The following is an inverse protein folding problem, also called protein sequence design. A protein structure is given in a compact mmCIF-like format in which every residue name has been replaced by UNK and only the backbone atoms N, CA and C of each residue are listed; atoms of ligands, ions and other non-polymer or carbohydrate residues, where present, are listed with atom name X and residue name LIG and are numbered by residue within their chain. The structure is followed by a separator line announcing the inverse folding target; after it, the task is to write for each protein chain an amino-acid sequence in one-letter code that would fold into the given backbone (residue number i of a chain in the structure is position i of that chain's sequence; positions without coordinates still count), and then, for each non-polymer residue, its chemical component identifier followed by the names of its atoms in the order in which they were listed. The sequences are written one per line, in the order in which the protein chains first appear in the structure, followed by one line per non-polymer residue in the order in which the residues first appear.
data_IF_988197145149
#
_entry.id   IF_988197145149
#
_cell.length_a   1.000
_cell.length_b   1.000
_cell.length_c   1.000
_cell.angle_alpha   90.00
_cell.angle_beta   90.00
_cell.angle_gamma   90.00
#
_symmetry.space_group_name_H-M   'P 1'
#
loop_
_entity.id
_entity.type
_entity.pdbx_description
1 polymer ?
#
# COMPACT_ATOMS: atom_id res chain seq x y z
N UNK A 1 1.83 1.01 -29.96
CA UNK A 1 1.09 1.03 -28.96
C UNK A 1 2.02 1.14 -27.62
N UNK A 2 1.58 2.14 -27.11
CA UNK A 2 2.62 2.21 -25.59
C UNK A 2 3.31 0.28 -25.42
N UNK A 3 2.55 -0.22 -25.08
CA UNK A 3 3.38 -1.62 -24.53
C UNK A 3 4.31 -2.70 -25.26
N UNK A 4 4.26 -2.46 -26.55
CA UNK A 4 4.86 -2.59 -28.05
C UNK A 4 6.12 -1.82 -27.76
N UNK A 5 6.23 -0.65 -27.48
CA UNK A 5 7.54 -0.27 -27.87
C UNK A 5 8.27 0.36 -26.37
N UNK A 6 7.63 -0.14 -25.30
CA UNK A 6 7.83 -0.45 -24.18
C UNK A 6 8.58 -2.11 -23.74
N UNK A 7 8.49 -3.27 -24.46
CA UNK A 7 8.89 -4.28 -25.15
C UNK A 7 9.98 -4.45 -25.76
N UNK A 8 9.39 -3.32 -26.92
CA UNK A 8 10.63 -3.36 -27.94
C UNK A 8 11.84 -2.88 -27.00
N UNK A 9 11.49 -1.23 -26.27
CA UNK A 9 13.37 -0.77 -25.53
C UNK A 9 13.68 -1.76 -24.45
N UNK A 10 12.77 -2.80 -24.06
CA UNK A 10 13.35 -3.60 -22.89
C UNK A 10 14.22 -4.78 -23.49
N UNK A 11 13.67 -5.32 -25.09
CA UNK A 11 14.72 -6.33 -25.37
C UNK A 11 16.47 -5.46 -25.65
N UNK A 12 16.23 -4.23 -26.52
CA UNK A 12 17.41 -2.88 -26.72
C UNK A 12 18.15 -3.18 -25.80
N UNK A 13 17.15 -2.92 -24.22
CA UNK A 13 18.13 -2.90 -23.33
C UNK A 13 18.94 -4.32 -22.51
N UNK A 14 18.49 -5.51 -22.62
CA UNK A 14 18.59 -6.29 -22.31
C UNK A 14 20.07 -6.79 -23.04
N UNK A 15 20.19 -6.68 -24.14
CA UNK A 15 20.95 -6.81 -25.76
C UNK A 15 22.02 -6.04 -25.28
N UNK A 16 22.01 -4.80 -24.96
CA UNK A 16 22.99 -3.33 -25.31
C UNK A 16 23.45 -3.11 -24.08
N UNK A 17 22.74 -3.25 -22.73
CA UNK A 17 23.46 -3.07 -21.25
C UNK A 17 23.05 -1.21 -21.10
N UNK A 18 22.68 -0.48 -22.33
CA UNK A 18 22.28 1.13 -22.51
C UNK A 18 21.18 1.56 -21.18
N UNK A 19 21.51 2.53 -20.81
CA UNK A 19 20.97 3.59 -19.77
C UNK A 19 19.50 3.25 -20.38
N UNK A 20 18.22 2.80 -19.70
CA UNK A 20 16.87 3.00 -20.05
C UNK A 20 16.51 4.63 -20.54
N UNK A 21 17.34 5.82 -20.03
CA UNK A 21 16.71 6.78 -19.75
C UNK A 21 17.24 7.41 -21.70
N UNK A 22 18.56 6.74 -21.48
CA UNK A 22 19.20 7.13 -23.23
C UNK A 22 18.37 6.16 -24.60
N UNK A 23 17.68 5.19 -24.21
CA UNK A 23 16.83 4.68 -25.10
C UNK A 23 15.62 5.20 -25.18
N UNK A 24 14.64 5.58 -24.13
CA UNK A 24 13.87 6.37 -24.00
C UNK A 24 13.87 7.73 -24.61
N UNK A 25 14.44 8.49 -24.71
CA UNK A 25 15.12 9.35 -25.66
C UNK A 25 15.44 9.33 -27.06
N UNK A 26 15.84 8.19 -27.00
CA UNK A 26 16.06 8.13 -28.53
C UNK A 26 14.18 7.04 -29.12
N UNK A 27 13.68 6.92 -28.47
CA UNK A 27 12.03 6.85 -28.97
C UNK A 27 11.26 7.20 -29.27
N UNK A 28 10.60 7.56 -30.03
CA UNK A 28 9.78 8.07 -31.42
C UNK A 28 8.33 8.24 -30.65
N UNK A 29 8.63 7.39 -29.52
CA UNK A 29 6.93 7.40 -28.43
C UNK A 29 6.16 9.32 -27.98
N UNK A 30 5.25 9.49 -28.26
CA UNK A 30 4.31 10.88 -27.90
C UNK A 30 4.88 11.34 -26.20
N UNK A 31 4.41 10.24 -25.59
CA UNK A 31 4.42 10.31 -23.84
C UNK A 31 5.51 9.77 -23.52
N UNK A 32 7.04 10.30 -23.75
CA UNK A 32 8.13 9.95 -22.99
C UNK A 32 7.90 9.50 -21.47
N UNK A 33 7.63 10.81 -21.22
CA UNK A 33 7.75 10.39 -19.21
C UNK A 33 7.04 9.16 -18.99
N UNK A 34 5.54 8.67 -19.64
CA UNK A 34 5.05 7.83 -19.41
C UNK A 34 5.73 6.09 -19.62
N UNK A 35 6.39 6.30 -20.57
CA UNK A 35 7.28 5.29 -21.17
C UNK A 35 8.37 5.04 -20.04
N UNK A 36 8.86 5.76 -20.06
CA UNK A 36 10.56 5.98 -18.34
C UNK A 36 9.41 5.34 -17.57
N UNK A 37 8.34 5.91 -17.00
CA UNK A 37 7.88 5.75 -15.62
C UNK A 37 7.73 4.78 -15.41
N UNK A 38 6.81 3.65 -16.58
CA UNK A 38 6.46 1.98 -16.84
C UNK A 38 7.81 1.16 -16.78
N UNK A 39 8.61 1.33 -18.17
CA UNK A 39 10.03 0.48 -17.20
C UNK A 39 10.49 0.63 -16.29
N UNK A 40 10.53 1.53 -15.72
CA UNK A 40 11.34 2.40 -14.24
C UNK A 40 10.88 0.84 -13.00
N UNK A 41 9.35 1.01 -13.64
CA UNK A 41 8.48 0.70 -12.14
C UNK A 41 8.54 -0.72 -12.00
N UNK A 42 8.29 -1.44 -13.71
CA UNK A 42 8.16 -3.00 -13.44
C UNK A 42 10.01 -3.72 -13.96
N UNK A 43 10.97 -2.70 -13.43
CA UNK A 43 12.29 -3.04 -13.59
C UNK A 43 12.34 -3.12 -11.60
N UNK A 44 12.01 -2.31 -11.18
CA UNK A 44 11.87 -2.24 -9.56
C UNK A 44 11.42 -3.36 -9.08
N UNK A 45 10.20 -3.54 -9.52
CA UNK A 45 9.44 -4.70 -8.94
C UNK A 45 9.43 -6.09 -9.67
N UNK A 46 10.49 -6.26 -10.07
CA UNK A 46 10.66 -7.23 -11.09
C UNK A 46 10.20 -8.52 -10.27
N UNK A 47 11.05 -8.77 -9.32
CA UNK A 47 10.92 -10.41 -8.29
C UNK A 47 9.52 -10.12 -7.98
N UNK A 48 9.19 -9.74 -7.74
CA UNK A 48 7.80 -9.35 -7.18
C UNK A 48 6.71 -10.22 -8.63
N UNK A 49 6.78 -9.13 -9.67
CA UNK A 49 6.08 -9.69 -10.98
C UNK A 49 6.95 -11.41 -11.13
N UNK A 50 7.57 -11.64 -11.39
CA UNK A 50 8.09 -12.97 -11.78
C UNK A 50 7.48 -13.97 -10.51
N UNK A 51 7.08 -13.69 -9.09
CA UNK A 51 6.58 -14.70 -8.61
C UNK A 51 4.62 -14.43 -8.66
N UNK A 52 4.12 -13.65 -9.13
CA UNK A 52 3.17 -13.50 -9.65
C UNK A 52 2.99 -14.26 -10.91
N UNK A 53 3.67 -14.18 -11.76
CA UNK A 53 3.73 -15.45 -13.02
C UNK A 53 3.73 -16.49 -12.80
N UNK A 54 4.79 -17.08 -11.70
CA UNK A 54 5.28 -18.30 -11.92
C UNK A 54 4.13 -18.81 -11.09
N UNK A 55 3.23 -18.03 -9.98
CA UNK A 55 2.28 -18.39 -9.39
C UNK A 55 0.59 -18.69 -10.19
N UNK A 56 1.08 -17.86 -10.95
CA UNK A 56 -0.35 -17.87 -11.71
C UNK A 56 -0.18 -19.06 -13.12
N UNK A 57 0.59 -19.47 -13.15
CA UNK A 57 0.98 -20.41 -14.60
C UNK A 57 0.51 -19.96 -15.73
N UNK A 58 0.78 -18.26 -16.17
CA UNK A 58 -0.66 -17.65 -16.82
C UNK A 58 1.09 -18.13 -18.54
N UNK A 59 2.28 -17.93 -18.41
CA UNK A 59 2.87 -18.64 -19.58
C UNK A 59 2.74 -20.05 -20.01
N UNK A 60 1.84 -20.87 -19.09
CA UNK A 60 2.03 -22.15 -19.27
C UNK A 60 0.67 -22.07 -20.39
N UNK A 61 -0.64 -21.20 -19.71
CA UNK A 61 -1.89 -21.04 -20.26
C UNK A 61 -1.89 -20.33 -21.56
N UNK A 62 -1.13 -19.25 -21.84
CA UNK A 62 -0.53 -18.42 -23.01
C UNK A 62 0.62 -18.44 -23.59
N UNK A 63 1.00 -19.47 -24.57
CA UNK A 63 1.96 -19.72 -25.24
C UNK A 63 1.99 -18.33 -26.26
N UNK A 64 1.69 -17.31 -26.15
CA UNK A 64 1.72 -16.11 -27.47
C UNK A 64 2.66 -14.94 -26.57
N UNK A 65 2.36 -15.13 -24.99
CA UNK A 65 3.02 -14.33 -24.11
C UNK A 65 4.44 -14.52 -23.57
N UNK A 66 5.16 -13.27 -23.90
CA UNK A 66 6.49 -13.42 -23.64
C UNK A 66 6.60 -13.41 -22.18
N UNK A 67 7.63 -13.48 -21.73
CA UNK A 67 8.09 -13.43 -20.57
C UNK A 67 7.85 -12.10 -19.85
N UNK A 68 8.54 -11.14 -20.51
CA UNK A 68 8.97 -9.78 -20.53
C UNK A 68 7.06 -8.70 -20.84
N UNK A 69 6.51 -9.18 -21.73
CA UNK A 69 5.02 -8.68 -21.72
C UNK A 69 4.38 -8.86 -21.09
N UNK A 70 4.66 -10.26 -20.26
CA UNK A 70 3.28 -10.74 -18.99
C UNK A 70 3.82 -9.96 -18.03
N UNK A 71 5.28 -9.26 -17.41
CA UNK A 71 5.67 -8.54 -16.18
C UNK A 71 5.23 -7.43 -16.63
N UNK A 72 5.24 -6.95 -18.27
CA UNK A 72 4.29 -5.58 -18.07
C UNK A 72 3.30 -5.38 -17.84
N UNK A 73 2.24 -6.20 -18.07
CA UNK A 73 1.44 -6.36 -18.45
C UNK A 73 0.08 -6.66 -16.70
N UNK A 74 1.12 -7.52 -15.93
CA UNK A 74 0.86 -7.91 -14.63
C UNK A 74 0.96 -6.70 -14.16
N UNK A 75 2.43 -5.65 -14.39
CA UNK A 75 2.54 -4.77 -13.87
C UNK A 75 1.16 -3.21 -13.50
N UNK A 76 0.66 -3.46 -14.97
CA UNK A 76 -0.46 -2.54 -15.19
C UNK A 76 -1.74 -3.01 -14.84
N UNK A 77 -1.68 -3.94 -14.30
CA UNK A 77 -3.02 -5.00 -13.91
C UNK A 77 -3.13 -4.59 -12.43
N UNK A 78 -1.63 -4.56 -11.97
CA UNK A 78 -1.95 -4.69 -10.82
C UNK A 78 -1.02 -3.18 -9.78
N UNK A 79 -1.01 -2.64 -10.42
CA UNK A 79 -0.25 -1.11 -10.28
C UNK A 79 -0.40 0.20 -11.21
N UNK A 80 -1.09 -1.00 -12.12
CA UNK A 80 -1.66 0.79 -13.02
C UNK A 80 -3.08 1.01 -12.46
N UNK A 81 -2.95 2.39 -13.41
CA UNK A 81 -4.16 3.16 -12.72
C UNK A 81 -5.53 2.57 -13.22
N UNK A 82 -5.80 1.60 -13.81
CA UNK A 82 -6.88 0.65 -14.38
C UNK A 82 -7.19 0.06 -12.82
N UNK A 83 -6.95 -0.05 -11.76
CA UNK A 83 -7.67 0.09 -10.57
C UNK A 83 -8.42 0.79 -10.01
N UNK A 84 -9.38 0.96 -11.37
CA UNK A 84 -10.97 2.05 -11.32
C UNK A 84 -11.18 2.04 -9.98
N UNK A 85 -11.02 2.06 -9.01
CA UNK A 85 -11.05 2.40 -7.36
C UNK A 85 -11.88 3.76 -7.44
N UNK A 86 -12.68 4.34 -7.93
CA UNK A 86 -12.93 5.63 -7.45
C UNK A 86 -13.22 6.49 -6.22
N UNK A 87 -12.17 6.22 -5.59
CA UNK A 87 -11.86 6.59 -4.43
C UNK A 87 -11.20 7.68 -4.53
N UNK A 88 -11.74 9.27 -4.14
CA UNK A 88 -10.78 10.40 -4.43
C UNK A 88 -10.04 10.89 -3.89
N UNK A 89 -9.88 9.71 -2.61
CA UNK A 89 -8.75 10.09 -1.45
C UNK A 89 -7.85 8.80 -1.34
N UNK A 90 -6.99 8.67 -2.79
CA UNK A 90 -6.19 7.68 -2.54
C UNK A 90 -5.08 7.35 -0.91
N UNK A 91 -4.47 8.58 -1.17
CA UNK A 91 -3.68 8.80 0.50
C UNK A 91 -4.32 8.25 1.66
N UNK A 92 -5.80 8.61 1.79
CA UNK A 92 -6.59 8.00 2.99
C UNK A 92 -6.71 6.23 3.08
N UNK A 93 -6.82 5.85 1.78
CA UNK A 93 -6.66 4.45 1.53
C UNK A 93 -5.30 3.72 1.64
N UNK A 94 -4.56 4.01 1.19
CA UNK A 94 -3.03 3.82 1.55
C UNK A 94 -3.23 3.98 3.24
N UNK A 95 -3.43 5.20 3.62
CA UNK A 95 -2.97 5.09 5.20
C UNK A 95 -4.23 4.20 6.53
N UNK A 96 -4.88 4.34 6.17
CA UNK A 96 -6.13 3.03 6.55
C UNK A 96 -5.87 1.74 6.49
N UNK A 97 -5.74 0.92 4.80
CA UNK A 97 -4.61 -0.47 4.54
C UNK A 97 -3.40 -0.40 5.58
N UNK A 98 -2.68 0.51 5.54
CA UNK A 98 -1.40 0.79 6.70
C UNK A 98 -1.56 0.62 7.95
N UNK A 99 -2.12 0.87 8.94
CA UNK A 99 -3.14 0.71 9.95
C UNK A 99 -3.49 -0.43 10.16
N UNK A 100 -4.49 -0.95 9.50
CA UNK A 100 -5.56 -2.56 9.36
C UNK A 100 -4.17 -3.63 9.06
N UNK A 101 -2.72 -3.58 8.40
CA UNK A 101 -1.92 -4.17 8.18
C UNK A 101 -0.91 -4.22 9.17
N UNK A 102 -0.82 -3.21 10.04
CA UNK A 102 0.02 -3.00 11.18
C UNK A 102 -1.25 -3.53 12.60
N UNK A 103 -2.47 -3.86 12.64
CA UNK A 103 -2.84 -4.26 13.70
C UNK A 103 -3.48 -5.60 13.64
N UNK A 104 -3.35 -5.60 12.40
CA UNK A 104 -3.63 -7.49 12.01
C UNK A 104 -4.17 -8.19 13.08
N UNK A 105 -2.93 -8.60 14.16
CA UNK A 105 -2.66 -10.06 14.47
C UNK A 105 -4.06 -9.67 16.00
N UNK A 106 -4.39 -8.81 16.25
CA UNK A 106 -5.45 -7.73 17.18
C UNK A 106 -7.00 -7.93 16.29
N UNK A 107 -6.74 -7.18 15.05
CA UNK A 107 -7.81 -7.56 14.12
C UNK A 107 -8.34 -8.72 14.09
N UNK A 108 -7.50 -9.64 13.66
CA UNK A 108 -7.88 -10.76 13.58
C UNK A 108 -8.88 -11.71 14.76
N UNK A 109 -7.13 -12.13 16.42
CA UNK A 109 -8.45 -12.58 17.34
C UNK A 109 -9.79 -11.91 17.21
N UNK A 110 -9.90 -10.02 17.18
CA UNK A 110 -11.67 -9.73 17.62
C UNK A 110 -12.28 -10.98 16.65
N UNK A 111 -11.73 -10.83 15.26
CA UNK A 111 -12.75 -11.08 14.15
C UNK A 111 -12.56 -13.35 14.43
N UNK A 112 -11.90 -13.70 14.96
CA UNK A 112 -12.27 -15.27 15.41
C UNK A 112 -12.66 -15.20 16.46
N UNK A 113 -13.03 -14.88 17.74
CA UNK A 113 -13.66 -14.65 18.71
C UNK A 113 -15.11 -13.96 18.75
N UNK A 114 -15.21 -13.04 18.12
CA UNK A 114 -16.48 -12.89 17.91
C UNK A 114 -17.25 -13.54 16.31
N UNK A 115 -16.95 -14.63 16.04
CA UNK A 115 -17.48 -15.92 15.29
C UNK A 115 -17.76 -14.61 13.87
N UNK A 116 -17.73 -13.68 13.19
CA UNK A 116 -18.35 -12.50 12.67
C UNK A 116 -18.28 -13.47 11.25
N UNK A 117 -17.07 -14.26 10.98
CA UNK A 117 -17.28 -14.81 9.60
C UNK A 117 -18.35 -15.90 9.45
N UNK A 118 -18.37 -16.28 10.68
CA UNK A 118 -19.36 -17.75 10.78
C UNK A 118 -20.58 -17.38 10.43
N UNK A 119 -20.87 -16.22 11.06
CA UNK A 119 -22.22 -15.22 10.80
C UNK A 119 -23.16 -14.72 9.27
N UNK A 120 -21.77 -13.93 9.22
CA UNK A 120 -22.40 -13.41 7.71
C UNK A 120 -21.08 -14.06 6.84
N UNK A 121 -21.84 -15.12 6.17
CA UNK A 121 -20.59 -15.65 5.15
C UNK A 121 -20.33 -14.93 3.95
N UNK A 122 -20.86 -13.91 3.54
CA UNK A 122 -20.56 -13.21 2.16
C UNK A 122 -19.22 -12.31 2.50
N UNK A 123 -19.00 -12.35 3.99
CA UNK A 123 -17.49 -11.07 4.60
C UNK A 123 -16.38 -12.20 3.89
N UNK A 124 -15.67 -11.52 3.41
CA UNK A 124 -14.05 -11.84 3.28
C UNK A 124 -13.43 -11.30 4.21
N UNK A 125 -12.38 -12.23 4.63
CA UNK A 125 -11.59 -12.26 5.78
C UNK A 125 -10.48 -10.35 5.62
N UNK A 126 -10.25 -10.03 4.58
CA UNK A 126 -10.14 -8.87 4.48
C UNK A 126 -10.53 -8.19 4.55
N UNK A 127 -12.13 -7.65 4.30
CA UNK A 127 -13.08 -6.96 4.24
C UNK A 127 -13.70 -6.92 6.12
N UNK A 128 -13.70 -7.98 6.49
CA UNK A 128 -13.51 -8.45 8.16
C UNK A 128 -12.58 -7.26 8.84
N UNK A 129 -11.32 -7.32 8.69
CA UNK A 129 -10.56 -6.58 9.13
C UNK A 129 -10.91 -5.27 9.31
N UNK A 130 -11.18 -4.98 7.61
CA UNK A 130 -11.32 -3.11 7.56
C UNK A 130 -11.96 -2.63 8.45
N UNK A 131 -13.57 -3.35 8.36
CA UNK A 131 -14.55 -2.98 9.04
C UNK A 131 -14.71 -3.28 10.44
N UNK A 132 -13.92 -4.07 11.18
CA UNK A 132 -13.68 -3.86 12.16
C UNK A 132 -12.75 -2.97 13.48
N UNK A 133 -11.41 -2.36 12.22
CA UNK A 133 -10.56 -1.71 12.14
C UNK A 133 -11.68 -0.26 12.47
N UNK A 134 -12.52 -0.19 11.52
CA UNK A 134 -13.32 1.09 11.75
C UNK A 134 -13.98 1.16 12.77
N UNK A 135 -14.90 0.74 12.95
CA UNK A 135 -15.62 0.25 14.20
C UNK A 135 -14.87 0.01 15.34
N UNK A 136 -13.34 -0.31 15.90
CA UNK A 136 -12.54 -0.24 17.62
C UNK A 136 -12.15 1.16 16.87
N UNK A 137 -11.44 1.75 15.59
CA UNK A 137 -10.87 3.04 16.22
C UNK A 137 -10.91 4.36 15.40
N UNK A 138 -12.41 3.65 14.34
CA UNK A 138 -12.89 4.91 13.87
C UNK A 138 -13.98 5.41 14.27
N UNK A 139 -14.65 6.25 13.11
CA UNK A 139 -15.87 7.60 13.89
C UNK A 139 -17.19 6.47 13.16
N UNK A 140 -17.21 5.34 13.71
CA UNK A 140 -18.46 4.65 12.88
C UNK A 140 -18.16 4.05 11.50
N UNK A 141 -18.29 2.74 10.67
CA UNK A 141 -18.48 2.36 9.64
C UNK A 141 -19.80 3.03 8.89
N UNK A 142 -19.86 3.63 7.85
CA UNK A 142 -20.60 4.09 7.16
C UNK A 142 -20.98 3.30 5.53
N UNK A 143 -22.08 3.50 5.46
CA UNK A 143 -22.77 2.74 3.98
C UNK A 143 -23.62 1.28 4.73
N UNK A 144 -23.23 0.03 3.18
CA UNK A 144 -24.27 -0.68 3.57
C UNK A 144 -23.94 -1.97 4.12
N UNK A 145 -22.63 -1.77 4.85
CA UNK A 145 -21.99 -2.63 5.99
C UNK A 145 -22.78 -2.11 7.37
N UNK A 146 -23.37 -1.33 7.80
CA UNK A 146 -23.93 -0.58 8.75
C UNK A 146 -24.44 -1.65 9.62
N UNK A 147 -25.57 -2.02 8.83
CA UNK A 147 -26.71 -2.76 9.37
C UNK A 147 -26.55 -4.02 10.16
N UNK A 148 -25.14 -4.63 9.37
CA UNK A 148 -24.35 -6.02 9.67
C UNK A 148 -23.57 -5.64 11.09
N UNK A 149 -22.86 -4.89 10.68
CA UNK A 149 -22.10 -4.43 12.04
C UNK A 149 -22.99 -4.14 13.51
N UNK A 150 -24.00 -3.72 13.29
CA UNK A 150 -24.97 -3.21 14.37
C UNK A 150 -25.90 -4.55 14.89
N UNK A 151 -25.55 -5.46 14.37
CA UNK A 151 -26.75 -6.95 14.68
C UNK A 151 -25.41 -7.76 15.24
N UNK A 152 -23.97 -7.27 14.80
CA UNK A 152 -22.65 -8.28 15.65
C UNK A 152 -22.15 -7.64 16.36
N UNK A 153 -22.94 -6.11 17.32
CA UNK A 153 -21.95 -4.91 17.66
C UNK A 153 -21.91 -5.67 19.57
N UNK A 154 -23.26 -6.27 20.16
CA UNK A 154 -23.14 -6.66 21.15
C UNK A 154 -22.04 -7.45 21.13
N UNK A 155 -21.80 -8.90 20.45
CA UNK A 155 -20.54 -9.79 20.31
C UNK A 155 -19.82 -9.27 20.18
N UNK A 156 -19.03 -8.14 19.09
CA UNK A 156 -17.98 -7.65 19.09
C UNK A 156 -17.51 -6.80 20.47
N UNK A 157 -18.12 -6.06 21.12
CA UNK A 157 -18.12 -5.44 22.24
C UNK A 157 -17.66 -6.34 23.68
N UNK A 158 -18.56 -7.44 23.68
CA UNK A 158 -17.50 -8.60 24.23
C UNK A 158 -16.85 -9.52 24.51
N UNK A 159 -16.14 -9.31 22.65
CA UNK A 159 -14.93 -9.75 23.13
C UNK A 159 -13.95 -8.77 23.19
N UNK A 160 -13.91 -7.46 23.05
CA UNK A 160 -13.03 -6.56 23.13
C UNK A 160 -13.37 -6.30 24.99
N UNK A 161 -14.25 -6.60 25.72
CA UNK A 161 -14.12 -6.45 27.10
C UNK A 161 -13.71 -7.63 27.61
N UNK A 162 -13.65 -8.78 27.36
CA UNK A 162 -12.94 -10.10 27.22
C UNK A 162 -11.45 -9.66 27.53
N UNK A 163 -10.69 -9.26 26.27
CA UNK A 163 -9.45 -9.06 25.75
C UNK A 163 -9.13 -8.15 26.54
N UNK A 164 -9.70 -6.77 27.00
CA UNK A 164 -9.17 -5.95 28.12
C UNK A 164 -9.54 -6.36 29.38
N UNK A 165 -9.95 -7.49 29.94
CA UNK A 165 -10.16 -8.13 31.20
C UNK A 165 -8.46 -8.80 31.26
N UNK A 166 -8.32 -10.16 30.00
CA UNK A 166 -7.26 -10.47 30.08
C UNK A 166 -5.89 -9.88 30.34
N UNK A 167 -5.76 -8.99 29.22
CA UNK A 167 -4.72 -7.96 29.47
C UNK A 167 -4.41 -7.23 30.59
N UNK A 168 -5.74 -7.09 31.48
CA UNK A 168 -5.65 -6.09 32.62
C UNK A 168 -5.64 -4.42 32.31
N UNK A 169 -5.96 -4.33 31.04
CA UNK A 169 -6.29 -3.13 30.21
C UNK A 169 -7.48 -2.25 30.62
N UNK A 170 -7.22 -0.97 30.90
CA UNK A 170 -8.23 -0.19 30.42
C UNK A 170 -9.01 0.54 29.23
N UNK A 171 -7.99 0.43 28.15
CA UNK A 171 -8.44 0.50 27.40
C UNK A 171 -7.77 0.01 25.94
N UNK A 172 -8.45 -0.33 24.57
CA UNK A 172 -8.23 -0.75 23.59
C UNK A 172 -6.76 -0.43 22.85
N UNK A 173 -6.73 1.30 23.03
CA UNK A 173 -5.00 1.99 22.66
C UNK A 173 -4.16 1.19 23.45
N UNK A 174 -4.17 1.02 24.72
CA UNK A 174 -3.24 0.32 25.63
C UNK A 174 -2.75 -1.23 24.92
N UNK A 175 -3.60 -1.88 24.81
CA UNK A 175 -3.60 -2.86 24.26
C UNK A 175 -2.56 -2.82 22.75
N UNK A 176 -2.63 -1.84 22.39
CA UNK A 176 -1.68 -1.57 20.92
C UNK A 176 -0.12 -1.51 21.53
N UNK A 177 0.37 -0.93 22.58
CA UNK A 177 1.25 -0.38 23.22
C UNK A 177 2.15 -1.74 23.83
N UNK A 178 1.35 -2.76 24.20
CA UNK A 178 2.03 -4.05 24.73
C UNK A 178 1.99 -4.82 24.12
N UNK A 179 1.44 -4.96 22.52
CA UNK A 179 1.83 -5.83 21.27
C UNK A 179 3.31 -5.98 21.09
N UNK A 180 3.91 -6.46 20.78
CA UNK A 180 5.62 -6.83 20.60
C UNK A 180 5.68 -5.87 19.29
N UNK A 181 4.83 -5.68 18.01
CA UNK A 181 5.05 -5.38 17.00
C UNK A 181 4.72 -3.94 17.13
N UNK A 182 4.44 -3.36 18.09
CA UNK A 182 4.72 -1.77 18.45
C UNK A 182 5.83 -1.47 19.21
N UNK A 183 6.18 -1.93 19.31
CA UNK A 183 7.82 -1.76 19.82
C UNK A 183 8.63 -0.93 19.13
N UNK A 184 8.62 -0.71 17.76
CA UNK A 184 9.03 0.09 16.79
C UNK A 184 7.61 1.31 17.04
N UNK A 185 8.08 2.11 17.53
CA UNK A 185 7.16 3.38 17.98
C UNK A 185 6.67 3.47 16.73
N UNK A 186 5.58 4.07 16.27
CA UNK A 186 5.69 4.22 14.94
C UNK A 186 6.60 5.22 14.65
N UNK A 187 7.66 4.84 13.65
CA UNK A 187 8.80 5.31 13.80
C UNK A 187 8.30 6.52 12.52
N UNK A 188 8.32 7.89 13.20
CA UNK A 188 7.81 8.70 12.54
C UNK A 188 9.01 9.03 11.47
N UNK A 189 9.24 8.27 10.36
CA UNK A 189 9.96 8.56 9.59
C UNK A 189 10.01 9.45 8.77
N UNK A 190 11.54 10.07 9.40
CA UNK A 190 11.92 11.53 8.67
C UNK A 190 11.28 12.00 7.70
N UNK A 191 10.61 13.04 6.91
CA UNK A 191 10.42 13.41 5.58
C UNK A 191 12.33 14.14 4.95
N UNK A 192 13.20 13.32 4.62
CA UNK A 192 14.31 13.79 3.88
C UNK A 192 13.69 14.69 3.08
N UNK A 193 14.80 16.07 2.80
CA UNK A 193 15.06 16.49 1.68
C UNK A 193 15.83 16.98 1.18
N UNK A 194 16.70 16.79 0.17
CA UNK A 194 17.76 17.09 -0.58
C UNK A 194 17.70 18.57 -1.14
N UNK A 195 18.76 19.37 -0.68
CA UNK A 195 18.72 20.13 -0.78
C UNK A 195 19.72 20.57 -2.43
N UNK A 196 19.08 21.53 -3.15
CA UNK A 196 19.46 21.74 -4.17
C UNK A 196 21.01 22.93 -3.95
N UNK A 197 21.93 23.10 -3.89
CA UNK A 197 23.22 23.58 -3.23
C UNK A 197 23.08 24.66 -4.36
N UNK A 198 23.72 24.64 -5.92
CA UNK A 198 23.38 25.49 -6.60
C UNK A 198 22.60 26.69 -6.58
N UNK A 199 21.00 26.32 -6.12
CA UNK A 199 20.17 26.87 -6.37
C UNK A 199 19.91 28.20 -4.78
N UNK A 200 19.75 26.70 -3.80
CA UNK A 200 19.70 27.68 -2.82
C UNK A 200 21.02 27.48 -1.34
N UNK A 201 20.77 28.04 -0.54
CA UNK A 201 21.85 27.22 0.82
C UNK A 201 21.58 27.14 1.74
N UNK A 202 21.80 25.82 2.73
CA UNK A 202 21.29 25.72 3.81
C UNK A 202 20.51 26.63 4.60
N UNK A 203 21.27 27.17 4.84
CA UNK A 203 21.33 28.54 5.86
C UNK A 203 19.71 28.98 5.60
N UNK A 204 19.77 29.43 4.24
CA UNK A 204 18.74 30.36 3.49
C UNK A 204 17.44 29.67 3.71
N UNK A 205 17.40 27.81 3.13
CA UNK A 205 16.39 26.91 3.02
C UNK A 205 15.69 26.93 4.64
N UNK A 206 16.53 26.86 5.75
CA UNK A 206 15.73 26.67 7.11
C UNK A 206 15.25 28.09 7.10
N UNK A 207 15.27 29.10 6.98
CA UNK A 207 14.70 30.20 7.35
C UNK A 207 13.13 30.30 7.11
N UNK A 208 13.63 29.97 5.34
CA UNK A 208 12.16 30.06 4.69
C UNK A 208 11.51 28.52 5.41
N UNK A 209 11.33 28.04 5.28
CA UNK A 209 11.01 26.64 5.69
C UNK A 209 10.06 27.16 7.66
N UNK A 210 10.73 27.68 7.82
CA UNK A 210 10.13 28.16 9.43
C UNK A 210 9.37 29.43 9.18
N UNK A 211 9.46 29.95 8.07
CA UNK A 211 7.71 30.88 7.82
C UNK A 211 6.78 30.13 7.48
N UNK A 212 7.53 29.25 6.58
CA UNK A 212 6.14 28.31 6.32
C UNK A 212 5.53 27.30 7.40
N UNK A 213 6.11 27.45 8.80
CA UNK A 213 5.61 26.85 10.01
C UNK A 213 6.18 25.19 10.03
N UNK A 214 7.63 25.00 8.89
CA UNK A 214 8.05 23.59 9.16
C UNK A 214 9.06 23.58 10.49
N UNK A 215 8.73 22.58 11.11
CA UNK A 215 9.75 22.44 12.14
C UNK A 215 10.89 21.24 11.69
N UNK A 216 12.09 21.52 11.87
CA UNK A 216 13.08 20.58 12.00
C UNK A 216 12.99 19.64 13.38
N UNK A 217 12.96 18.27 13.04
CA UNK A 217 12.54 16.92 14.36
C UNK A 217 14.29 17.10 14.72
N UNK A 218 14.52 17.34 15.50
CA UNK A 218 15.90 16.90 16.34
C UNK A 218 16.13 15.55 16.69
N UNK A 219 16.93 14.96 16.06
CA UNK A 219 17.02 13.46 15.75
C UNK A 219 16.74 12.47 16.59
N UNK A 220 16.17 11.30 16.55
CA UNK A 220 16.23 10.12 16.98
C UNK A 220 17.31 9.72 17.26
#
# INVERSE_FOLDING_TARGET
MLYQEVYRLWQINQKTNRSIRSLVAQSTYKNKPQLLALISKVIQHRALLQTIIDRSQLLEREKFLSNELALILIYDQVFGTHVRGKFKNKPQLLALISKVIQHRALLQTIIDRSQLLEREKFLSNELALILIYDQVFGTHVRGKFKGMLKRNQSSIDQCIETLLNEHKLSSISELLDTSPTNKNPSIEIPRYVRINLLKTKAKQLRLNLKELSFKKIKNV
#
